data_IF_002966091684
#
_entry.id   IF_002966091684
#
_cell.length_a   1.000
_cell.length_b   1.000
_cell.length_c   1.000
_cell.angle_alpha   90.00
_cell.angle_beta   90.00
_cell.angle_gamma   90.00
#
_symmetry.space_group_name_H-M   'P 1'
#
loop_
_entity.id
_entity.type
_entity.pdbx_description
1 polymer ?
#
# COMPACT_ATOMS: atom_id res chain seq x y z
N UNK A 1 9.63 6.73 8.51
CA UNK A 1 8.17 6.80 7.72
C UNK A 1 8.20 6.28 6.72
N UNK A 2 8.97 6.79 5.60
CA UNK A 2 9.57 6.37 4.38
C UNK A 2 9.59 5.07 3.62
N UNK A 3 10.06 4.27 4.61
CA UNK A 3 10.65 3.12 4.30
C UNK A 3 9.82 1.98 4.63
N UNK A 4 8.09 2.26 5.37
CA UNK A 4 7.37 2.03 5.96
C UNK A 4 7.71 0.90 7.86
N UNK A 5 9.04 1.43 7.53
CA UNK A 5 9.42 0.83 9.23
C UNK A 5 8.42 0.99 10.88
N UNK A 6 7.40 1.78 10.05
CA UNK A 6 6.31 2.54 11.52
C UNK A 6 5.30 2.12 11.20
N UNK A 7 4.98 1.51 9.92
CA UNK A 7 3.57 0.97 9.87
C UNK A 7 3.20 -0.23 10.01
N UNK A 8 1.67 -0.55 10.30
CA UNK A 8 1.22 -1.94 11.08
C UNK A 8 1.67 -2.86 9.79
N UNK A 9 1.63 -2.28 8.62
CA UNK A 9 2.79 -3.61 8.15
C UNK A 9 4.18 -3.48 7.64
N UNK A 10 4.75 -3.67 8.04
CA UNK A 10 6.09 -3.52 7.39
C UNK A 10 6.62 -3.60 6.74
N UNK A 11 7.22 -2.85 6.16
CA UNK A 11 8.12 -2.51 4.31
C UNK A 11 6.77 -2.13 3.48
N UNK A 12 5.28 -1.71 3.93
CA UNK A 12 3.99 -1.58 2.73
C UNK A 12 4.84 -0.50 1.65
N UNK A 13 4.86 -0.95 0.28
CA UNK A 13 5.73 -0.12 -0.77
C UNK A 13 4.47 1.67 -0.67
N UNK A 14 3.44 1.35 -0.31
CA UNK A 14 2.17 2.30 -0.83
C UNK A 14 2.62 3.14 0.11
N UNK A 15 3.44 3.53 1.22
CA UNK A 15 3.44 4.48 1.82
C UNK A 15 4.87 5.66 1.44
N UNK A 16 5.36 4.79 0.91
CA UNK A 16 6.66 5.37 0.19
C UNK A 16 6.12 6.29 -1.55
N UNK A 17 5.21 5.40 -2.05
CA UNK A 17 4.77 6.44 -3.21
C UNK A 17 3.68 7.19 -2.76
N UNK A 18 3.01 7.45 -1.99
CA UNK A 18 1.95 7.99 -1.23
C UNK A 18 2.67 9.45 -1.03
N UNK A 19 4.02 9.30 -0.33
CA UNK A 19 5.17 10.33 0.61
C UNK A 19 5.54 11.15 -1.31
N UNK A 20 6.01 10.05 -2.56
CA UNK A 20 6.13 11.02 -3.61
C UNK A 20 5.36 11.74 -4.02
N UNK A 21 3.89 11.29 -4.32
CA UNK A 21 2.69 11.66 -5.38
C UNK A 21 2.45 13.02 -4.60
N UNK A 22 2.49 12.84 -2.64
CA UNK A 22 2.38 14.38 -2.32
C UNK A 22 3.53 15.10 -2.03
N UNK A 23 4.59 15.25 -2.28
CA UNK A 23 6.01 15.91 -3.13
C UNK A 23 5.94 16.04 -4.03
N UNK A 24 5.15 15.60 -5.01
CA UNK A 24 5.33 16.18 -6.52
C UNK A 24 4.08 17.32 -6.50
N UNK A 25 3.04 17.10 -6.33
CA UNK A 25 2.09 17.92 -5.54
C UNK A 25 2.29 19.22 -5.06
N UNK A 26 3.20 19.00 -4.12
CA UNK A 26 3.43 20.64 -3.61
C UNK A 26 4.44 21.10 -4.24
N UNK A 27 5.64 20.33 -5.40
CA UNK A 27 6.45 21.14 -5.87
C UNK A 27 5.28 21.78 -7.23
N UNK A 28 4.28 21.28 -7.80
CA UNK A 28 3.77 22.05 -8.41
C UNK A 28 2.90 23.03 -8.15
N UNK A 29 2.64 23.01 -7.07
CA UNK A 29 2.24 24.18 -6.53
C UNK A 29 2.97 24.87 -5.76
N UNK A 30 4.16 25.20 -6.17
CA UNK A 30 5.47 25.81 -5.63
C UNK A 30 5.34 25.96 -4.05
N UNK A 31 4.66 24.93 -3.00
CA UNK A 31 4.79 24.54 -1.66
C UNK A 31 6.19 24.37 -1.03
N UNK A 32 7.09 23.69 -2.26
CA UNK A 32 7.85 22.62 -1.47
C UNK A 32 9.53 24.27 -1.49
N UNK A 33 9.81 24.92 -0.92
CA UNK A 33 11.27 25.58 -1.03
C UNK A 33 12.44 24.20 -1.20
N UNK A 34 13.77 24.81 -1.42
CA UNK A 34 14.79 24.35 -2.10
C UNK A 34 15.25 23.44 -0.46
N UNK A 35 14.92 23.36 0.73
CA UNK A 35 15.50 22.74 1.68
C UNK A 35 14.40 21.55 1.79
N UNK A 36 13.31 21.79 1.78
CA UNK A 36 12.26 20.49 1.53
C UNK A 36 12.79 19.90 0.33
N UNK A 37 12.60 20.38 -0.83
CA UNK A 37 13.20 19.37 -2.06
C UNK A 37 14.24 19.20 -1.21
N UNK A 38 15.64 18.93 -1.12
CA UNK A 38 16.41 18.42 -0.84
C UNK A 38 16.30 17.30 0.19
N UNK A 39 16.21 17.43 1.27
CA UNK A 39 15.02 16.33 2.37
C UNK A 39 13.98 15.14 1.50
N UNK A 40 13.38 15.96 0.78
CA UNK A 40 12.43 14.80 0.34
C UNK A 40 13.61 13.66 -0.38
N UNK A 41 14.45 14.68 -1.56
CA UNK A 41 14.73 13.72 -2.43
C UNK A 41 16.28 12.62 -1.60
N UNK A 42 16.61 13.16 -0.26
CA UNK A 42 17.36 12.43 0.29
C UNK A 42 16.74 11.37 1.07
N UNK A 43 15.73 11.98 1.21
CA UNK A 43 14.34 10.89 2.53
C UNK A 43 14.29 10.15 1.12
N UNK A 44 13.75 9.59 -0.04
CA UNK A 44 13.59 8.61 -0.92
C UNK A 44 14.68 7.89 -1.47
N UNK A 45 16.15 8.59 -1.03
CA UNK A 45 16.67 7.83 -1.70
C UNK A 45 17.58 7.09 -0.76
N UNK A 46 17.03 7.08 0.71
CA UNK A 46 17.67 6.60 1.77
C UNK A 46 16.73 5.31 1.73
N UNK A 47 15.40 5.36 1.83
CA UNK A 47 14.42 4.70 1.59
C UNK A 47 14.25 3.69 0.46
N UNK A 48 15.03 4.06 -0.63
CA UNK A 48 15.25 3.33 -1.85
C UNK A 48 16.03 2.47 -1.29
N UNK A 49 17.32 2.67 -0.99
CA UNK A 49 18.41 2.16 -0.31
C UNK A 49 17.78 0.77 0.72
N UNK A 50 17.16 1.25 1.84
CA UNK A 50 16.63 0.66 2.72
C UNK A 50 15.61 -0.86 1.91
N UNK A 51 15.21 -0.48 1.30
CA UNK A 51 14.46 -1.56 0.63
C UNK A 51 15.01 -2.31 -0.13
N UNK A 52 16.07 -2.06 -1.57
CA UNK A 52 17.27 -2.67 -2.01
C UNK A 52 18.06 -3.43 -1.15
N UNK A 53 18.85 -3.04 -0.22
CA UNK A 53 20.08 -3.31 1.18
C UNK A 53 19.14 -4.37 2.17
N UNK A 54 18.20 -4.62 2.41
CA UNK A 54 17.48 -5.32 3.53
C UNK A 54 16.32 -6.10 2.88
N UNK A 55 15.96 -7.13 3.82
CA UNK A 55 14.58 -8.17 3.05
C UNK A 55 13.73 -7.32 3.36
N UNK A 56 12.97 -6.30 3.77
CA UNK A 56 12.75 -5.54 4.11
C UNK A 56 11.66 -5.09 2.71
N UNK A 57 12.60 -4.86 1.46
CA UNK A 57 12.23 -5.22 0.18
C UNK A 57 11.54 -6.46 -0.35
N UNK A 58 11.73 -7.63 -0.18
CA UNK A 58 11.42 -8.78 -1.11
C UNK A 58 10.60 -9.12 -0.88
N UNK A 59 9.18 -9.01 0.06
CA UNK A 59 8.22 -9.42 0.71
C UNK A 59 7.07 -8.37 0.56
N UNK A 60 7.22 -7.39 -0.01
CA UNK A 60 5.99 -6.33 -0.21
C UNK A 60 5.02 -6.99 0.10
N UNK A 61 4.71 -6.75 1.48
CA UNK A 61 3.16 -6.93 1.99
C UNK A 61 2.12 -5.55 1.86
N UNK A 62 0.95 -6.05 1.32
CA UNK A 62 0.25 -4.66 1.55
C UNK A 62 -0.97 -5.43 2.37
N UNK A 63 -1.84 -4.18 3.16
CA UNK A 63 -2.68 -4.58 4.67
C UNK A 63 -3.69 -5.27 3.10
N UNK A 64 -3.75 -4.64 2.28
CA UNK A 64 -5.00 -5.67 1.07
C UNK A 64 -4.44 -7.07 0.68
N UNK A 65 -3.32 -7.83 0.76
CA UNK A 65 -2.99 -8.78 0.22
C UNK A 65 -2.97 -10.07 2.37
N UNK A 66 -2.35 -8.89 3.24
CA UNK A 66 -2.77 -9.24 4.70
C UNK A 66 -4.36 -10.09 4.89
N UNK A 67 -4.98 -8.66 4.79
CA UNK A 67 -6.53 -9.48 4.65
C UNK A 67 -6.93 -10.47 3.88
N UNK A 68 -6.95 -9.96 2.72
CA UNK A 68 -6.93 -11.49 1.90
C UNK A 68 -6.82 -12.62 2.84
N UNK A 69 -5.45 -13.02 2.76
CA UNK A 69 -4.50 -14.23 3.87
C UNK A 69 -5.02 -14.61 4.70
N UNK A 70 -5.47 -13.34 5.46
CA UNK A 70 -6.29 -13.73 6.47
C UNK A 70 -7.88 -14.53 6.21
N UNK A 71 -8.44 -13.61 5.27
CA UNK A 71 -9.82 -14.13 4.78
C UNK A 71 -9.66 -15.80 4.32
N UNK A 72 -8.77 -16.38 3.82
CA UNK A 72 -8.07 -17.99 3.56
C UNK A 72 -7.38 -18.51 4.80
N UNK A 73 -7.59 -18.44 5.89
CA UNK A 73 -7.42 -19.23 6.79
C UNK A 73 -8.62 -19.22 7.66
N UNK A 74 -9.79 -18.42 7.58
CA UNK A 74 -11.38 -18.37 8.21
C UNK A 74 -12.13 -19.57 7.04
N UNK A 75 -11.90 -19.18 5.53
CA UNK A 75 -13.22 -19.68 4.51
C UNK A 75 -12.45 -20.71 3.71
N UNK A 76 -12.66 -21.85 4.21
CA UNK A 76 -11.93 -22.77 3.63
C UNK A 76 -12.29 -22.34 1.79
N UNK A 77 -13.41 -22.00 1.45
CA UNK A 77 -14.00 -22.03 0.04
C UNK A 77 -14.35 -20.17 -0.30
N UNK A 78 -13.44 -19.73 -0.66
CA UNK A 78 -13.76 -18.31 -1.43
C UNK A 78 -14.89 -17.88 -2.41
N UNK A 79 -14.78 -18.74 -3.07
CA UNK A 79 -15.81 -18.70 -4.24
C UNK A 79 -17.54 -18.62 -3.51
N UNK A 80 -17.78 -19.29 -2.55
CA UNK A 80 -19.13 -19.00 -1.66
C UNK A 80 -19.49 -18.58 -1.35
N UNK A 81 -18.51 -17.27 -1.23
CA UNK A 81 -18.92 -15.95 0.12
C UNK A 81 -18.83 -15.15 -1.21
N UNK A 82 -19.93 -13.65 -0.15
CA UNK A 82 -20.11 -12.77 -0.77
C UNK A 82 -18.91 -11.37 0.25
N UNK A 83 -18.15 -10.65 -0.62
CA UNK A 83 -17.78 -10.02 0.20
C UNK A 83 -18.32 -8.45 0.24
N UNK A 84 -18.74 -7.42 1.14
CA UNK A 84 -19.19 -6.19 1.40
C UNK A 84 -17.59 -5.28 1.61
N UNK A 85 -17.42 -4.45 0.78
CA UNK A 85 -16.76 -2.95 0.36
C UNK A 85 -16.93 -2.18 0.81
N UNK A 86 -16.66 -1.46 1.76
CA UNK A 86 -16.72 0.00 2.33
C UNK A 86 -15.80 0.90 2.21
N UNK A 87 -16.45 1.93 1.10
CA UNK A 87 -15.41 2.67 0.55
C UNK A 87 -15.08 2.46 -1.01
N UNK A 88 -14.28 3.80 -1.10
CA UNK A 88 -14.12 3.34 -3.22
C UNK A 88 -12.89 4.13 -2.99
N UNK A 89 -11.97 3.96 -2.06
CA UNK A 89 -10.13 4.38 -1.95
C UNK A 89 -9.52 3.60 -2.55
N UNK A 90 -7.97 3.64 -3.18
CA UNK A 90 -7.52 2.27 -3.65
C UNK A 90 -6.77 1.57 -3.14
N UNK A 91 -6.74 1.46 -1.92
CA UNK A 91 -6.88 0.26 -1.11
C UNK A 91 -8.18 -0.57 -1.09
N UNK A 92 -9.43 -0.07 -0.93
CA UNK A 92 -10.38 -0.82 -1.39
C UNK A 92 -10.47 -1.81 -2.77
N UNK A 93 -10.09 -1.05 -3.98
CA UNK A 93 -9.99 -1.59 -5.09
C UNK A 93 -9.02 -2.79 -5.22
N UNK A 94 -7.62 -2.68 -4.48
CA UNK A 94 -6.76 -3.76 -4.47
C UNK A 94 -7.03 -4.53 -3.98
N UNK A 95 -7.95 -4.68 -2.49
CA UNK A 95 -8.75 -5.57 -1.84
C UNK A 95 -9.55 -6.49 -2.50
N UNK A 96 -10.08 -5.60 -3.49
CA UNK A 96 -11.38 -6.28 -4.42
C UNK A 96 -10.77 -7.03 -5.71
N UNK A 97 -9.51 -7.17 -5.98
CA UNK A 97 -9.03 -7.56 -7.26
C UNK A 97 -8.11 -8.53 -6.37
N UNK A 98 -7.85 -8.49 -4.95
CA UNK A 98 -6.55 -9.90 -4.67
C UNK A 98 -8.28 -10.78 -4.29
N UNK A 99 -9.27 -10.17 -3.56
CA UNK A 99 -10.58 -10.98 -3.33
C UNK A 99 -10.87 -12.00 -4.48
N UNK A 100 -11.00 -11.10 -5.42
CA UNK A 100 -11.70 -11.74 -7.28
C UNK A 100 -10.56 -12.74 -7.74
N UNK A 101 -9.39 -12.43 -7.23
CA UNK A 101 -8.16 -14.04 -7.88
C UNK A 101 -7.87 -15.10 -6.83
N UNK A 102 -8.64 -15.09 -5.58
CA UNK A 102 -8.77 -15.73 -4.51
C UNK A 102 -10.19 -16.14 -4.61
N UNK A 103 -11.03 -16.06 -5.83
CA UNK A 103 -12.47 -16.80 -6.38
C UNK A 103 -13.45 -16.17 -5.57
N UNK A 104 -13.43 -14.89 -4.99
CA UNK A 104 -15.03 -14.50 -4.78
C UNK A 104 -15.01 -13.89 -6.06
N UNK A 105 -16.71 -14.23 -6.45
CA UNK A 105 -17.04 -13.53 -7.82
C UNK A 105 -18.57 -12.35 -7.28
N UNK A 106 -18.53 -12.46 -6.04
CA UNK A 106 -19.76 -11.22 -5.63
C UNK A 106 -19.45 -10.46 -4.54
N UNK A 107 -19.63 -9.28 -5.18
CA UNK A 107 -19.43 -7.80 -4.00
C UNK A 107 -20.25 -7.07 -4.25
N UNK A 108 -20.44 -6.31 -2.72
CA UNK A 108 -21.38 -5.02 -2.61
C UNK A 108 -20.04 -4.49 -2.07
N UNK A 109 -20.52 -3.00 -2.71
CA UNK A 109 -19.89 -1.98 -2.84
C UNK A 109 -20.71 -0.26 -2.20
N UNK A 110 -20.35 0.08 -1.08
CA UNK A 110 -21.39 0.38 -0.29
C UNK A 110 -20.55 1.87 -0.15
#
# INVERSE_FOLDING_TARGET
MAAGLDSMVLGEPQILGQLKDAYSMAREHDASGAFLSRLFEHTFSVAKRVRTQTAIGENPVSVAYAAVSMAHHIFADMSRNRALLIGAGKTIELVARHLADAGVKHFLVA
#
